data_IF_507690185703
#
_entry.id   IF_507690185703
#
_cell.length_a   1.000
_cell.length_b   1.000
_cell.length_c   1.000
_cell.angle_alpha   90.00
_cell.angle_beta   90.00
_cell.angle_gamma   90.00
#
_symmetry.space_group_name_H-M   'P 1'
#
loop_
_entity.id
_entity.type
_entity.pdbx_description
1 polymer ?
#
# COMPACT_ATOMS: atom_id res chain seq x y z
N UNK A 1 16.32 -3.87 -5.00
CA UNK A 1 15.78 -5.38 -4.99
C UNK A 1 14.56 -5.08 -4.54
N UNK A 2 13.53 -6.31 -5.49
CA UNK A 2 12.26 -6.14 -5.54
C UNK A 2 11.54 -7.33 -4.91
N UNK A 3 10.42 -7.31 -5.07
CA UNK A 3 9.29 -8.04 -4.43
C UNK A 3 8.55 -8.55 -4.98
N UNK A 4 8.49 -9.77 -5.97
CA UNK A 4 7.99 -10.34 -7.36
C UNK A 4 7.29 -11.57 -6.78
N UNK A 5 6.27 -12.16 -7.23
CA UNK A 5 5.11 -13.31 -7.53
C UNK A 5 3.80 -13.16 -7.40
N UNK A 6 2.96 -14.80 -6.60
CA UNK A 6 2.07 -14.44 -6.69
C UNK A 6 1.02 -13.91 -8.12
N UNK A 7 1.04 -13.98 -9.24
CA UNK A 7 0.87 -13.76 -10.11
C UNK A 7 -0.38 -13.97 -10.47
N UNK A 8 -1.29 -14.76 -9.97
CA UNK A 8 -2.32 -15.20 -9.91
C UNK A 8 -3.51 -14.87 -9.11
N UNK A 9 -2.59 -14.53 -7.88
CA UNK A 9 -3.41 -13.86 -6.72
C UNK A 9 -4.46 -13.24 -6.50
N UNK A 10 -5.84 -12.51 -7.10
CA UNK A 10 -6.75 -11.84 -6.68
C UNK A 10 -7.33 -10.89 -5.38
N UNK A 11 -7.62 -11.97 -4.42
CA UNK A 11 -8.35 -11.50 -3.45
C UNK A 11 -7.24 -12.26 -2.12
N UNK A 12 -6.83 -11.23 -0.97
CA UNK A 12 -6.46 -11.42 0.37
C UNK A 12 -7.71 -11.13 1.25
N UNK A 13 -7.70 -12.46 1.64
CA UNK A 13 -9.18 -12.11 3.07
C UNK A 13 -8.51 -11.60 3.82
N UNK A 14 -7.12 -11.66 4.07
CA UNK A 14 -7.02 -11.65 5.76
C UNK A 14 -5.91 -9.92 5.26
N UNK A 15 -4.74 -9.86 5.84
CA UNK A 15 -3.74 -8.57 6.10
C UNK A 15 -2.51 -8.90 4.74
N UNK A 16 -1.43 -8.23 4.41
CA UNK A 16 -0.57 -8.63 3.61
C UNK A 16 0.61 -7.30 4.84
N UNK A 17 1.63 -8.15 5.22
CA UNK A 17 2.30 -7.51 5.94
C UNK A 17 3.66 -7.47 5.26
N UNK A 18 4.35 -6.78 5.11
CA UNK A 18 6.17 -6.37 4.28
C UNK A 18 6.76 -5.94 4.91
N UNK A 19 7.81 -6.32 6.05
CA UNK A 19 7.70 -5.32 7.35
C UNK A 19 9.45 -6.22 7.54
N UNK A 20 10.87 -5.23 7.89
CA UNK A 20 12.12 -5.19 7.65
C UNK A 20 12.92 -5.65 6.58
N UNK A 21 12.68 -4.85 5.86
CA UNK A 21 13.26 -5.57 4.73
C UNK A 21 14.20 -4.22 4.09
N UNK A 22 15.38 -3.91 4.97
CA UNK A 22 15.54 -2.52 5.05
C UNK A 22 16.70 -2.16 3.25
N UNK A 23 16.43 -3.12 2.40
CA UNK A 23 17.19 -3.21 1.11
C UNK A 23 16.03 -3.47 0.05
N UNK A 24 14.56 -3.76 0.52
CA UNK A 24 13.74 -3.91 -0.30
C UNK A 24 13.07 -2.20 -0.53
N UNK A 25 12.94 -1.80 -1.97
CA UNK A 25 12.63 -0.31 -2.90
C UNK A 25 11.87 -0.77 -3.43
N UNK A 26 11.10 -1.99 -4.10
CA UNK A 26 9.87 -1.92 -4.76
C UNK A 26 9.49 -3.65 -5.17
N UNK A 27 8.11 -3.22 -4.57
CA UNK A 27 6.84 -4.52 -4.47
C UNK A 27 5.77 -3.83 -6.13
N UNK A 28 6.43 -5.20 -6.81
CA UNK A 28 6.04 -5.42 -8.13
C UNK A 28 4.80 -6.17 -8.39
N UNK A 29 5.10 -7.43 -7.70
CA UNK A 29 4.88 -9.04 -7.79
C UNK A 29 2.73 -9.18 -7.49
N UNK A 30 2.24 -8.17 -7.22
CA UNK A 30 0.70 -8.49 -6.19
C UNK A 30 -0.17 -7.92 -7.37
N UNK A 31 0.34 -7.20 -8.49
CA UNK A 31 -0.36 -7.06 -9.99
C UNK A 31 -1.76 -7.17 -9.89
N UNK A 32 -2.44 -8.82 -9.67
CA UNK A 32 -3.16 -9.16 -9.82
C UNK A 32 -4.33 -8.75 -8.87
N UNK A 33 -3.64 -8.34 -7.68
CA UNK A 33 -4.88 -8.34 -6.53
C UNK A 33 -5.47 -7.03 -6.54
N UNK A 34 -6.66 -7.13 -6.82
CA UNK A 34 -7.96 -6.13 -6.75
C UNK A 34 -8.35 -5.87 -5.00
N UNK A 35 -8.31 -6.98 -4.81
CA UNK A 35 -8.98 -6.94 -2.65
C UNK A 35 -7.95 -7.35 -1.86
N UNK A 36 -7.91 -6.55 -1.38
CA UNK A 36 -7.25 -7.02 0.34
C UNK A 36 -8.31 -6.27 1.62
N UNK A 37 -8.98 -7.22 1.97
CA UNK A 37 -9.77 -7.24 3.05
C UNK A 37 -9.10 -6.83 4.28
N UNK A 38 -7.96 -6.81 4.98
CA UNK A 38 -7.54 -6.97 5.53
C UNK A 38 -6.42 -5.35 5.92
N UNK A 39 -5.48 -5.04 6.57
CA UNK A 39 -4.99 -4.12 6.50
C UNK A 39 -3.52 -4.24 5.57
N UNK A 40 -3.15 -3.49 4.56
CA UNK A 40 -1.38 -3.65 3.69
C UNK A 40 -0.70 -3.01 5.06
N UNK A 41 0.15 -3.85 5.57
CA UNK A 41 1.23 -2.96 6.50
C UNK A 41 3.03 -3.24 5.68
N UNK A 42 3.06 -1.66 5.57
CA UNK A 42 4.51 -1.75 4.72
C UNK A 42 5.01 -0.28 5.88
N UNK A 43 6.36 -1.70 6.45
CA UNK A 43 6.97 -1.02 7.28
C UNK A 43 8.50 -1.53 7.51
N UNK A 44 9.46 -0.35 7.92
CA UNK A 44 10.85 -0.61 7.85
C UNK A 44 11.35 -1.36 6.67
N UNK A 45 11.17 -0.51 5.95
CA UNK A 45 11.77 -1.51 4.08
C UNK A 45 11.81 -0.13 3.58
N UNK A 46 12.76 0.31 2.74
CA UNK A 46 13.66 0.96 2.08
C UNK A 46 12.64 1.56 0.52
N UNK A 47 11.12 1.37 0.87
CA UNK A 47 10.17 1.61 -0.17
C UNK A 47 10.27 2.84 -1.05
N UNK A 48 10.34 2.59 -2.20
CA UNK A 48 9.98 4.10 -2.98
C UNK A 48 8.38 3.78 -4.26
N UNK A 49 8.92 2.70 -4.77
CA UNK A 49 7.82 1.92 -5.13
C UNK A 49 6.98 1.30 -5.18
N UNK A 50 5.48 1.12 -5.08
CA UNK A 50 4.29 0.28 -4.86
C UNK A 50 3.62 -0.10 -5.82
N UNK A 51 4.05 0.14 -6.97
CA UNK A 51 3.23 -0.03 -8.40
C UNK A 51 2.79 -1.61 -8.14
N UNK A 52 2.76 -2.17 -7.50
CA UNK A 52 2.49 -3.68 -8.00
C UNK A 52 0.97 -3.77 -7.43
N UNK A 53 0.57 -3.18 -6.54
CA UNK A 53 -0.55 -2.59 -5.81
C UNK A 53 -1.61 -1.74 -6.26
N UNK A 54 -0.93 -1.35 -8.07
CA UNK A 54 -1.85 -0.04 -8.72
C UNK A 54 -3.01 -1.00 -9.08
N UNK A 55 -3.72 -2.11 -9.47
CA UNK A 55 -4.90 -2.28 -9.70
C UNK A 55 -5.60 -2.79 -8.15
N UNK A 56 -5.51 -2.54 -7.20
CA UNK A 56 -5.91 -2.26 -6.01
C UNK A 56 -7.44 -1.44 -5.93
N UNK A 57 -8.69 -2.89 -5.67
CA UNK A 57 -9.95 -1.10 -5.41
C UNK A 57 -10.54 -1.60 -4.60
N UNK A 58 -10.41 -2.47 -3.58
CA UNK A 58 -10.65 -2.38 -2.19
C UNK A 58 -9.80 -2.70 -1.23
N UNK A 59 -9.57 -1.95 0.04
CA UNK A 59 -8.25 -1.94 1.11
C UNK A 59 -9.25 -1.61 2.05
N UNK A 60 -9.02 -2.76 3.18
CA UNK A 60 -9.64 -2.32 4.19
C UNK A 60 -8.72 -1.86 5.56
N UNK A 61 -7.92 -1.36 5.00
CA UNK A 61 -6.97 -0.49 5.93
C UNK A 61 -5.04 -0.50 5.52
N UNK A 62 -4.42 0.72 5.54
CA UNK A 62 -3.10 0.62 4.89
C UNK A 62 -2.55 1.43 6.45
N UNK A 63 -1.40 0.91 6.77
CA UNK A 63 -0.28 1.64 7.57
C UNK A 63 1.27 1.53 6.94
N UNK A 64 1.81 2.27 7.05
CA UNK A 64 2.79 2.76 6.43
C UNK A 64 4.50 3.23 7.11
N UNK A 65 5.21 2.78 7.69
CA UNK A 65 6.03 2.97 8.62
C UNK A 65 7.79 3.36 8.58
N UNK A 66 8.39 4.18 9.03
CA UNK A 66 9.69 3.75 8.91
C UNK A 66 10.36 3.55 7.75
N UNK A 67 9.94 4.12 6.68
CA UNK A 67 10.35 3.77 5.40
C UNK A 67 11.78 4.68 5.24
N UNK A 68 12.70 4.28 4.84
CA UNK A 68 13.93 5.00 4.07
C UNK A 68 13.61 6.20 2.65
N UNK A 69 13.00 5.10 1.99
CA UNK A 69 13.17 5.74 0.45
C UNK A 69 11.86 7.25 0.76
N UNK A 70 11.49 7.68 -0.72
CA UNK A 70 10.44 8.78 -0.75
C UNK A 70 9.14 7.58 -1.17
N UNK A 71 8.18 7.52 -0.82
CA UNK A 71 6.83 6.63 -1.08
C UNK A 71 6.40 7.82 -2.20
N UNK A 72 5.82 6.39 -3.21
CA UNK A 72 4.65 7.70 -4.28
C UNK A 72 3.78 6.66 -4.18
N UNK A 73 2.78 7.44 -3.90
CA UNK A 73 1.23 6.56 -3.60
C UNK A 73 0.33 6.93 -4.58
N UNK A 74 0.64 7.65 -5.49
CA UNK A 74 -0.09 8.05 -7.08
C UNK A 74 -0.70 7.24 -7.86
N UNK A 75 0.32 5.34 -7.87
CA UNK A 75 -0.60 4.56 -8.26
C UNK A 75 -1.70 3.90 -7.77
N UNK A 76 -2.55 4.22 -6.68
CA UNK A 76 -3.13 3.66 -5.91
C UNK A 76 -4.71 4.36 -6.07
N UNK A 77 -4.58 4.62 -7.58
CA UNK A 77 -5.44 5.75 -7.84
C UNK A 77 -6.93 5.04 -8.28
N UNK A 78 -6.97 3.21 -8.20
CA UNK A 78 -7.90 2.85 -8.55
C UNK A 78 -8.82 2.34 -6.95
N UNK A 79 -8.64 2.58 -5.71
CA UNK A 79 -9.21 2.51 -4.73
C UNK A 79 -10.27 3.24 -4.67
N UNK A 80 -11.32 2.75 -4.71
CA UNK A 80 -12.71 2.88 -4.01
C UNK A 80 -13.55 2.77 -3.22
N UNK A 81 -14.36 3.50 -2.77
CA UNK A 81 -15.78 3.14 -1.76
C UNK A 81 -14.89 3.52 -0.83
N UNK A 82 -14.96 2.66 0.59
CA UNK A 82 -14.67 2.88 2.02
C UNK A 82 -13.38 2.43 1.86
N UNK A 83 -12.36 2.61 3.10
CA UNK A 83 -11.35 2.20 3.83
C UNK A 83 -11.13 2.69 4.99
N UNK A 84 -10.85 1.68 6.09
CA UNK A 84 -10.95 1.73 7.08
C UNK A 84 -9.75 3.14 7.75
N UNK A 85 -8.18 2.17 7.91
CA UNK A 85 -7.60 3.24 8.29
C UNK A 85 -6.65 3.62 7.81
N UNK A 86 -6.11 4.88 7.31
CA UNK A 86 -4.80 5.40 6.84
C UNK A 86 -4.21 5.90 7.93
N UNK A 87 -2.32 4.98 8.20
CA UNK A 87 -1.79 5.60 8.94
C UNK A 87 -0.16 5.79 8.07
N UNK A 88 0.35 6.77 8.67
CA UNK A 88 1.93 6.83 8.45
C UNK A 88 2.60 6.98 9.33
N UNK A 89 3.82 6.82 9.72
CA UNK A 89 4.36 7.16 10.45
C UNK A 89 6.34 6.98 10.26
N UNK A 90 6.58 8.23 10.21
CA UNK A 90 8.06 8.71 9.66
C UNK A 90 8.53 7.91 8.95
N UNK A 91 7.99 8.27 7.56
CA UNK A 91 7.54 8.23 5.92
C UNK A 91 7.89 9.63 4.97
N UNK A 92 8.38 9.73 3.93
CA UNK A 92 8.01 10.59 2.99
C UNK A 92 7.35 10.17 1.86
N UNK A 93 6.42 10.65 1.48
CA UNK A 93 5.75 10.46 0.52
C UNK A 93 5.60 11.90 -0.08
N UNK A 94 6.05 11.59 -1.44
CA UNK A 94 6.63 12.50 -2.89
C UNK A 94 4.58 12.77 -3.58
N UNK A 95 4.22 12.05 -3.75
CA UNK A 95 2.97 12.05 -4.25
C UNK A 95 1.59 10.96 -3.29
N UNK A 96 0.63 11.93 -3.49
CA UNK A 96 -0.46 11.92 -2.45
C UNK A 96 -1.93 11.73 -3.30
N UNK A 97 -2.26 11.84 -4.66
CA UNK A 97 -3.19 12.02 -4.89
C UNK A 97 -3.83 10.21 -5.14
N UNK A 98 -3.26 9.56 -4.81
CA UNK A 98 -3.76 8.27 -5.35
C UNK A 98 -5.55 7.56 -4.58
N UNK A 99 -5.71 8.67 -4.29
CA UNK A 99 -7.21 8.29 -2.95
C UNK A 99 -8.35 9.40 -3.92
N UNK A 100 -8.07 9.39 -5.02
CA UNK A 100 -9.55 10.10 -5.57
C UNK A 100 -10.73 9.54 -5.84
N UNK A 101 -10.53 7.99 -6.03
CA UNK A 101 -11.85 7.62 -5.94
C UNK A 101 -12.80 6.87 -4.37
N UNK A 102 -11.77 6.82 -3.66
CA UNK A 102 -12.29 6.79 -2.06
C UNK A 102 -13.27 7.98 -1.72
N UNK A 103 -14.38 7.64 -1.00
CA UNK A 103 -15.50 8.14 -0.90
C UNK A 103 -15.80 7.69 0.93
N UNK A 104 -14.88 7.31 1.30
CA UNK A 104 -14.99 7.39 3.01
C UNK A 104 -13.95 6.73 3.26
N UNK A 105 -13.43 7.33 4.20
CA UNK A 105 -12.38 6.80 5.41
C UNK A 105 -12.58 7.09 6.49
N UNK A 106 -12.46 6.02 7.60
CA UNK A 106 -12.62 5.80 8.85
C UNK A 106 -12.16 6.87 9.20
N UNK A 107 -10.18 6.67 9.62
CA UNK A 107 -9.63 7.22 10.03
C UNK A 107 -8.57 7.65 9.15
N UNK A 108 -7.75 8.78 9.18
CA UNK A 108 -6.77 9.33 8.40
C UNK A 108 -4.91 9.93 9.95
N UNK A 109 -4.19 9.26 9.82
CA UNK A 109 -3.02 9.64 10.64
C UNK A 109 -2.39 9.76 9.93
N UNK A 110 -1.42 11.00 9.95
CA UNK A 110 0.29 11.55 9.15
C UNK A 110 0.40 12.07 10.26
N UNK A 111 1.79 11.09 10.71
CA UNK A 111 3.20 11.51 11.32
C UNK A 111 4.55 11.92 10.90
#
# INVERSE_FOLDING_TARGET
>A
MGLSGFNQLKILQGGLGIENNPVLKAIKGFRPINTIEGNLGLSQNALEDISGFDNLVHLGSMSIGYNTGVINLGGLNNLEGYMGDFSTYKVSISEFSGFNKLTSIRWIRIN
#
